data_IF_273761061538
#
_entry.id   IF_273761061538
#
_cell.length_a   1.000
_cell.length_b   1.000
_cell.length_c   1.000
_cell.angle_alpha   90.00
_cell.angle_beta   90.00
_cell.angle_gamma   90.00
#
_symmetry.space_group_name_H-M   'P 1'
#
loop_
_entity.id
_entity.type
_entity.pdbx_description
1 polymer ?
#
# COMPACT_ATOMS: atom_id res chain seq x y z
N UNK A 1 10.87 -14.37 11.12
CA UNK A 1 10.97 -14.36 9.26
C UNK A 1 9.93 -13.27 8.92
N UNK A 2 10.15 -12.50 8.09
CA UNK A 2 8.75 -11.14 7.60
C UNK A 2 7.72 -12.37 7.16
N UNK A 3 7.00 -12.11 7.47
CA UNK A 3 5.49 -12.99 6.92
C UNK A 3 5.25 -12.33 5.47
N UNK A 4 5.79 -12.73 4.74
CA UNK A 4 5.62 -12.59 2.89
C UNK A 4 4.36 -12.34 2.43
N UNK A 5 3.48 -13.59 2.96
CA UNK A 5 2.44 -13.50 2.54
C UNK A 5 1.40 -12.54 3.17
N UNK A 6 1.71 -11.87 4.45
CA UNK A 6 0.76 -10.98 5.15
C UNK A 6 1.29 -9.83 4.48
N UNK A 7 2.59 -9.54 4.05
CA UNK A 7 3.16 -8.26 3.62
C UNK A 7 2.52 -8.33 1.95
N UNK A 8 2.52 -9.56 1.14
CA UNK A 8 2.42 -9.09 -0.03
C UNK A 8 0.46 -9.82 -0.43
N UNK A 9 0.17 -9.66 0.48
CA UNK A 9 -1.79 -9.40 1.19
C UNK A 9 -1.80 -7.93 1.56
N UNK A 10 -1.14 -6.86 2.05
CA UNK A 10 -1.44 -5.91 2.02
C UNK A 10 -0.77 -4.87 1.14
N UNK A 11 -0.17 -5.36 0.34
CA UNK A 11 0.22 -4.84 -1.47
C UNK A 11 -1.14 -5.26 -2.10
N UNK A 12 -1.18 -5.96 -2.30
CA UNK A 12 -2.35 -6.07 -2.64
C UNK A 12 -3.72 -5.22 -2.49
N UNK A 13 -4.05 -5.11 -0.79
CA UNK A 13 -5.24 -4.74 -0.33
C UNK A 13 -5.25 -3.46 -1.07
N UNK A 14 -3.31 -3.11 -0.92
CA UNK A 14 -3.29 -1.16 -1.43
C UNK A 14 -3.41 -1.45 -2.71
N UNK A 15 -2.95 -1.74 -3.40
CA UNK A 15 -3.96 -1.77 -4.37
C UNK A 15 -4.99 -1.96 -5.35
N UNK A 16 -6.02 -2.68 -4.40
CA UNK A 16 -7.38 -3.02 -4.78
C UNK A 16 -7.89 -1.73 -4.59
N UNK A 17 -7.70 -1.34 -3.17
CA UNK A 17 -8.28 -0.02 -2.72
C UNK A 17 -8.28 1.43 -3.03
N UNK A 18 -6.85 1.49 -3.60
CA UNK A 18 -6.35 2.37 -4.47
C UNK A 18 -7.04 2.27 -5.70
N UNK A 19 -7.37 1.38 -6.83
CA UNK A 19 -8.00 1.52 -8.18
C UNK A 19 -9.23 1.78 -7.82
N UNK A 20 -10.03 1.06 -6.56
CA UNK A 20 -11.55 1.13 -6.50
C UNK A 20 -11.74 2.85 -6.45
N UNK A 21 -10.82 3.63 -5.18
CA UNK A 21 -11.40 4.79 -5.00
C UNK A 21 -10.78 5.97 -6.50
N UNK A 22 -9.72 5.39 -7.04
CA UNK A 22 -9.35 5.93 -8.53
C UNK A 22 -10.42 5.89 -9.42
N UNK A 23 -11.15 4.67 -9.38
CA UNK A 23 -12.48 4.95 -10.17
C UNK A 23 -13.99 5.67 -9.32
N UNK A 24 -13.67 5.60 -8.36
CA UNK A 24 -15.17 6.29 -6.81
C UNK A 24 -15.10 7.50 -6.62
N UNK A 25 -13.86 8.04 -6.50
CA UNK A 25 -13.56 9.25 -5.78
C UNK A 25 -11.85 9.38 -5.73
N UNK A 26 -11.23 9.99 -6.58
CA UNK A 26 -9.24 10.04 -6.90
C UNK A 26 -9.00 10.46 -5.33
N UNK A 27 -9.45 11.73 -4.70
CA UNK A 27 -8.82 11.99 -3.38
C UNK A 27 -8.98 11.02 -2.60
N UNK A 28 -9.56 9.91 -2.33
CA UNK A 28 -9.46 8.84 -1.20
C UNK A 28 -8.30 7.80 -1.65
N UNK A 29 -8.06 7.80 -3.08
CA UNK A 29 -6.89 6.77 -3.24
C UNK A 29 -5.23 6.63 -2.25
N UNK A 30 -5.64 7.24 -1.24
CA UNK A 30 -4.43 7.50 -0.32
C UNK A 30 -4.72 6.33 0.81
N UNK A 31 -5.76 6.19 1.05
CA UNK A 31 -6.85 4.66 1.99
C UNK A 31 -5.66 3.50 1.65
N UNK A 32 -5.50 3.15 0.40
CA UNK A 32 -5.46 1.76 -0.07
C UNK A 32 -3.61 1.37 0.37
N UNK A 33 -2.74 2.76 -0.05
CA UNK A 33 -1.38 2.29 0.75
C UNK A 33 -1.33 2.25 2.21
N UNK A 34 -1.58 3.29 2.50
CA UNK A 34 -2.02 3.68 4.11
C UNK A 34 -2.81 2.03 4.69
N UNK A 35 -4.34 1.21 4.15
CA UNK A 35 -4.35 0.54 4.84
C UNK A 35 -3.36 -0.88 4.95
N UNK A 36 -3.22 -0.92 3.51
CA UNK A 36 -1.99 -2.12 2.79
C UNK A 36 -1.10 -2.06 3.53
N UNK A 37 -0.19 -0.94 3.81
CA UNK A 37 0.74 -0.95 5.12
C UNK A 37 0.23 -0.93 6.58
N UNK A 38 -0.56 -0.79 6.54
CA UNK A 38 -1.05 -1.47 8.27
C UNK A 38 -1.42 -2.55 8.54
N UNK A 39 -1.87 -3.37 7.71
CA UNK A 39 -2.26 -4.63 7.52
C UNK A 39 -1.25 -5.59 7.57
N UNK A 40 0.14 -5.12 6.47
CA UNK A 40 1.30 -6.32 6.66
C UNK A 40 1.93 -5.82 8.21
N UNK A 41 1.83 -4.89 8.60
CA UNK A 41 2.59 -4.91 10.03
C UNK A 41 1.95 -5.37 11.09
N UNK A 42 0.35 -5.21 11.09
CA UNK A 42 -0.04 -5.35 12.39
C UNK A 42 -0.62 -6.56 12.33
N UNK A 43 -0.63 -7.16 10.95
CA UNK A 43 -0.66 -9.06 11.34
C UNK A 43 0.30 -10.02 11.17
N UNK A 44 1.31 -9.07 10.98
CA UNK A 44 3.07 -10.06 11.08
C UNK A 44 2.98 -10.38 12.09
N UNK A 45 3.38 -11.73 12.34
CA UNK A 45 3.80 -13.23 12.91
C UNK A 45 5.51 -12.03 13.62
N UNK A 46 5.87 -11.51 12.54
CA UNK A 46 6.71 -10.92 13.62
C UNK A 46 7.45 -10.08 14.18
N UNK A 47 6.33 -9.73 14.93
CA UNK A 47 6.04 -8.68 16.35
C UNK A 47 5.36 -9.33 17.38
N UNK A 48 5.63 -10.44 17.58
CA UNK A 48 4.31 -11.63 18.74
C UNK A 48 4.99 -10.89 20.28
N UNK A 49 6.36 -10.11 20.59
CA UNK A 49 6.99 -10.31 21.36
C UNK A 49 6.85 -8.57 21.40
N UNK A 50 6.18 -7.65 22.04
CA UNK A 50 5.79 -6.55 22.49
C UNK A 50 6.98 -5.95 23.11
N UNK A 51 7.84 -6.10 23.87
CA UNK A 51 8.74 -5.86 24.04
C UNK A 51 10.35 -5.66 22.95
N UNK A 52 9.77 -6.30 21.88
CA UNK A 52 10.79 -5.64 20.55
C UNK A 52 9.94 -5.66 19.55
N UNK A 53 8.81 -5.07 19.67
CA UNK A 53 8.13 -4.13 18.88
C UNK A 53 9.15 -2.94 18.48
N UNK A 54 9.45 -2.67 17.46
CA UNK A 54 10.17 -1.47 17.03
C UNK A 54 9.47 -0.55 15.60
N UNK A 55 9.12 0.88 16.01
CA UNK A 55 8.16 1.17 14.99
C UNK A 55 9.07 1.46 13.68
N UNK A 56 10.27 1.14 13.66
CA UNK A 56 11.30 1.12 12.04
C UNK A 56 10.94 -0.07 11.42
N UNK A 57 10.48 -1.10 12.20
CA UNK A 57 10.07 -2.35 11.41
C UNK A 57 8.95 -2.56 10.66
N UNK A 58 8.08 -1.85 11.73
CA UNK A 58 6.41 -1.66 11.17
C UNK A 58 6.62 -0.45 9.73
N UNK A 59 7.18 0.33 9.60
CA UNK A 59 7.48 1.30 8.82
C UNK A 59 8.62 -0.11 7.41
N UNK A 60 9.06 -0.57 7.39
CA UNK A 60 9.83 -1.24 6.76
C UNK A 60 8.66 -2.15 6.06
N UNK A 61 8.13 -2.92 7.61
CA UNK A 61 7.29 -4.14 6.48
C UNK A 61 5.98 -3.04 5.63
N UNK A 62 5.78 -1.33 5.94
CA UNK A 62 4.75 -0.99 5.22
C UNK A 62 5.58 -0.26 4.07
N UNK A 63 6.80 -0.19 3.76
CA UNK A 63 7.73 0.01 3.00
C UNK A 63 7.21 -1.00 1.92
N UNK A 64 7.38 -2.02 2.03
CA UNK A 64 7.50 -3.40 1.45
C UNK A 64 6.08 -3.57 0.70
N UNK A 65 5.12 -3.70 1.58
CA UNK A 65 3.60 -3.68 1.14
C UNK A 65 3.47 -2.39 0.22
N UNK A 66 3.66 -1.12 0.58
CA UNK A 66 4.06 -0.36 -0.29
C UNK A 66 3.86 -0.40 -1.59
N UNK A 67 5.06 -0.80 -1.45
CA UNK A 67 5.83 -0.55 -3.13
C UNK A 67 5.28 -1.66 -4.13
N UNK A 68 4.83 -3.31 -3.80
CA UNK A 68 4.06 -4.18 -4.21
C UNK A 68 2.97 -3.69 -4.72
N UNK A 69 2.42 -3.10 -3.54
CA UNK A 69 0.71 -2.00 -4.35
C UNK A 69 1.38 -1.21 -5.53
N UNK A 70 2.33 -0.11 -5.28
CA UNK A 70 2.43 0.92 -5.84
C UNK A 70 2.89 0.14 -7.63
N UNK A 71 3.53 -0.97 -7.72
CA UNK A 71 3.92 -1.45 -8.70
C UNK A 71 2.40 -1.89 -9.66
N UNK A 72 1.87 -2.65 -8.73
CA UNK A 72 0.89 -3.59 -9.36
C UNK A 72 -0.28 -2.11 -9.57
N UNK A 73 -0.35 -1.09 -9.15
CA UNK A 73 -1.33 0.05 -9.87
C UNK A 73 -0.44 0.42 -10.74
N UNK A 74 0.50 0.86 -10.76
CA UNK A 74 1.48 0.89 -12.21
C UNK A 74 1.17 0.25 -13.16
N UNK A 75 1.07 -0.82 -13.08
CA UNK A 75 1.26 -2.32 -14.28
C UNK A 75 -0.34 -2.10 -14.75
N UNK A 76 -1.54 -1.43 -13.74
CA UNK A 76 -2.44 -1.61 -13.87
C UNK A 76 -3.16 -0.26 -14.71
N UNK A 77 -2.63 0.54 -14.26
CA UNK A 77 -2.51 2.24 -14.66
C UNK A 77 -2.42 2.03 -16.34
N UNK A 78 -1.16 1.79 -16.26
CA UNK A 78 -0.65 1.82 -17.60
C UNK A 78 -0.72 1.08 -18.87
N UNK A 79 -1.52 -0.27 -18.35
CA UNK A 79 -2.27 -1.15 -19.38
C UNK A 79 -3.78 -0.79 -19.54
N UNK A 80 -4.36 0.38 -18.80
CA UNK A 80 -5.58 0.80 -19.06
C UNK A 80 -5.01 2.12 -19.88
N UNK A 81 -4.44 2.87 -20.01
CA UNK A 81 -4.07 3.94 -20.40
C UNK A 81 -3.54 3.68 -22.04
N UNK A 82 -2.73 2.88 -22.41
CA UNK A 82 -2.49 2.14 -23.55
C UNK A 82 -3.91 1.81 -24.26
N UNK A 83 -4.75 1.44 -23.34
CA UNK A 83 -6.15 0.52 -24.29
C UNK A 83 -6.97 1.69 -24.36
N UNK A 84 -6.81 3.15 -23.42
CA UNK A 84 -7.70 4.19 -23.84
C UNK A 84 -7.45 5.23 -25.38
N UNK A 85 -5.82 4.79 -25.22
CA UNK A 85 -4.84 5.48 -26.74
C UNK A 85 -5.12 5.03 -27.77
N UNK A 86 -4.86 3.77 -27.55
CA UNK A 86 -5.70 2.92 -28.74
C UNK A 86 -6.92 2.97 -29.50
N UNK A 87 -8.11 3.18 -28.40
CA UNK A 87 -9.49 3.79 -28.99
C UNK A 87 -9.64 5.01 -29.15
N UNK A 88 -8.59 6.32 -28.79
CA UNK A 88 -8.99 7.45 -29.38
C UNK A 88 -8.35 7.87 -30.85
N UNK A 89 -6.93 6.85 -31.04
CA UNK A 89 -6.47 6.78 -32.00
C UNK A 89 -7.03 6.67 -33.14
N UNK A 90 -8.27 5.00 -33.37
CA UNK A 90 -9.39 4.76 -33.74
C UNK A 90 -10.21 5.61 -34.00
N UNK A 91 -10.85 6.32 -33.29
CA UNK A 91 -11.73 7.55 -33.63
C UNK A 91 -10.99 8.31 -34.52
N UNK A 92 -10.19 8.79 -33.83
CA UNK A 92 -9.37 10.06 -34.45
C UNK A 92 -8.49 9.70 -35.93
N UNK A 93 -9.71 9.15 -36.71
CA UNK A 93 -8.86 9.13 -38.32
C UNK A 93 -7.81 10.24 -38.36
N UNK A 94 -6.65 10.09 -38.55
CA UNK A 94 -5.30 10.68 -39.04
C UNK A 94 -5.36 12.34 -38.68
N UNK A 95 -4.64 12.15 -37.34
CA UNK A 95 -4.11 13.66 -36.85
C UNK A 95 -2.47 13.28 -36.28
N UNK A 96 -2.02 13.52 -37.49
CA UNK A 96 -0.49 13.87 -37.57
C UNK A 96 0.55 13.66 -36.05
N UNK A 97 0.28 12.96 -35.15
CA UNK A 97 0.96 12.81 -33.29
C UNK A 97 1.67 11.49 -33.89
N UNK A 98 2.82 11.60 -33.63
CA UNK A 98 3.68 10.52 -33.69
C UNK A 98 3.02 9.56 -32.47
N UNK A 99 2.66 8.44 -32.78
CA UNK A 99 1.71 7.77 -31.75
C UNK A 99 3.31 6.85 -30.86
N UNK A 100 2.80 6.86 -29.09
CA UNK A 100 3.73 6.59 -28.48
C UNK A 100 4.62 7.07 -28.20
N UNK A 101 5.21 8.29 -27.91
CA UNK A 101 6.08 8.89 -27.60
C UNK A 101 6.01 9.80 -26.37
N UNK A 102 4.60 10.04 -26.44
CA UNK A 102 3.99 11.08 -25.28
C UNK A 102 3.66 9.65 -23.95
N UNK A 103 3.27 8.40 -24.95
CA UNK A 103 2.81 7.18 -24.04
C UNK A 103 3.64 6.64 -22.90
N UNK A 104 5.25 6.37 -23.23
CA UNK A 104 6.13 6.42 -22.39
C UNK A 104 6.60 7.68 -21.47
N UNK A 105 6.45 8.75 -21.71
CA UNK A 105 6.68 9.87 -20.71
C UNK A 105 5.47 9.80 -19.85
N UNK A 106 4.44 9.65 -19.86
CA UNK A 106 3.18 9.66 -18.84
C UNK A 106 3.71 8.40 -18.12
N UNK A 107 3.55 7.30 -19.05
CA UNK A 107 3.78 5.63 -17.97
C UNK A 107 4.75 5.89 -16.93
N UNK A 108 6.43 6.63 -17.36
CA UNK A 108 7.40 6.97 -16.41
C UNK A 108 6.78 7.75 -15.18
N UNK A 109 5.75 8.46 -15.73
CA UNK A 109 5.38 9.51 -14.64
C UNK A 109 4.94 8.73 -13.83
N UNK A 110 3.69 8.23 -13.98
CA UNK A 110 2.42 7.45 -13.46
C UNK A 110 3.24 6.35 -12.55
N UNK A 111 3.82 5.37 -12.99
CA UNK A 111 5.09 5.14 -12.01
C UNK A 111 6.28 5.64 -11.16
N UNK A 112 6.42 6.61 -11.25
CA UNK A 112 7.26 7.39 -10.58
C UNK A 112 6.24 7.54 -9.26
N UNK A 113 5.25 8.42 -9.59
CA UNK A 113 4.30 9.28 -8.55
C UNK A 113 3.33 7.39 -7.52
N UNK A 114 3.37 6.62 -8.35
CA UNK A 114 2.46 5.75 -7.45
C UNK A 114 3.35 5.47 -6.48
N UNK A 115 4.84 5.00 -7.05
CA UNK A 115 5.36 4.13 -6.10
C UNK A 115 5.92 5.03 -4.93
N UNK A 116 5.92 5.91 -5.43
CA UNK A 116 6.89 6.78 -3.88
C UNK A 116 5.67 7.61 -3.03
N UNK A 117 4.48 7.92 -3.53
CA UNK A 117 3.17 7.89 -2.56
C UNK A 117 2.92 6.65 -1.68
N UNK A 118 2.56 5.14 -2.41
CA UNK A 118 2.53 4.28 -2.10
C UNK A 118 3.84 3.86 -1.02
N UNK A 119 4.74 3.97 -1.70
CA UNK A 119 5.96 4.05 -0.16
C UNK A 119 5.80 5.07 0.98
N UNK A 120 5.85 6.06 0.90
CA UNK A 120 5.32 7.02 1.89
C UNK A 120 4.68 6.59 2.66
N UNK A 121 3.03 6.20 2.36
CA UNK A 121 1.86 6.20 3.17
C UNK A 121 1.90 4.86 3.46
N UNK A 122 2.47 3.53 2.70
CA UNK A 122 2.58 2.21 3.52
C UNK A 122 3.44 2.66 4.39
N UNK A 123 4.49 3.24 4.59
CA UNK A 123 5.29 3.09 5.77
C UNK A 123 4.84 3.98 6.74
N UNK A 124 3.75 5.04 6.73
CA UNK A 124 3.10 5.61 7.80
C UNK A 124 1.87 4.52 8.15
N UNK A 125 1.47 3.64 7.07
CA UNK A 125 0.59 2.82 7.66
C UNK A 125 1.09 1.71 8.39
N UNK A 126 1.58 1.50 7.97
CA UNK A 126 3.25 0.28 8.90
C UNK A 126 3.45 0.78 9.96
N UNK A 127 4.16 1.88 10.28
CA UNK A 127 4.22 2.44 11.82
C UNK A 127 2.93 2.76 12.11
N UNK A 128 1.76 3.02 12.00
CA UNK A 128 0.75 2.99 12.54
C UNK A 128 0.32 1.41 13.00
N UNK A 129 0.25 0.30 12.25
CA UNK A 129 -0.31 -1.08 12.61
C UNK A 129 0.91 -1.32 13.84
N UNK A 130 1.65 -1.11 14.27
CA UNK A 130 2.44 -1.44 14.87
C UNK A 130 2.30 -0.85 16.28
N UNK A 131 2.35 0.69 16.06
CA UNK A 131 1.67 1.36 17.25
C UNK A 131 0.38 0.94 18.26
N UNK A 132 -0.92 0.84 17.51
CA UNK A 132 -1.65 0.18 17.77
C UNK A 132 -1.83 -1.52 18.30
N UNK A 133 -0.75 -2.06 17.56
CA UNK A 133 -0.61 -3.57 18.00
C UNK A 133 0.29 -3.78 19.38
N UNK A 134 1.14 -3.07 19.55
CA UNK A 134 2.10 -2.53 20.84
C UNK A 134 0.83 -2.45 21.80
N UNK A 135 0.11 -1.24 21.86
CA UNK A 135 -0.92 -0.68 22.91
C UNK A 135 -1.63 -1.67 23.09
N UNK A 136 -2.48 -2.54 22.12
CA UNK A 136 -3.06 -3.72 22.16
C UNK A 136 -2.73 -4.64 23.51
N UNK A 137 -1.38 -4.69 23.29
CA UNK A 137 -0.36 -6.33 23.68
C UNK A 137 -0.39 -5.68 24.95
N UNK A 138 -0.14 -4.20 25.63
CA UNK A 138 0.36 -3.44 26.84
C UNK A 138 -0.64 -3.65 27.87
N UNK A 139 -1.94 -3.39 27.17
CA UNK A 139 -3.27 -3.36 27.75
C UNK A 139 -3.76 -4.78 28.44
N UNK A 140 -3.45 -5.88 27.22
CA UNK A 140 -3.95 -7.09 28.08
C UNK A 140 -2.77 -7.32 28.83
N UNK A 141 -1.58 -7.07 28.69
CA UNK A 141 -0.80 -7.88 29.51
C UNK A 141 -1.14 -7.22 30.60
N UNK A 142 -1.48 -5.40 30.82
CA UNK A 142 -1.71 -4.91 32.41
C UNK A 142 -2.80 -5.83 33.13
N UNK A 143 -4.22 -5.83 32.50
CA UNK A 143 -4.95 -6.46 32.64
C UNK A 143 -4.79 -7.73 33.40
N UNK A 144 -3.68 -8.90 33.04
CA UNK A 144 -3.40 -10.01 33.15
C UNK A 144 -3.39 -9.61 34.63
N UNK A 145 -1.81 -8.98 34.42
CA UNK A 145 -1.58 -8.70 36.26
C UNK A 145 -2.68 -8.26 37.05
N UNK A 146 -3.63 -7.27 37.23
CA UNK A 146 -4.36 -7.13 37.95
C UNK A 146 -5.39 -8.50 38.18
N UNK A 147 -5.49 -9.20 37.63
CA UNK A 147 -6.23 -10.31 38.03
C UNK A 147 -5.41 -11.33 38.47
N UNK A 148 -4.60 -11.46 38.38
CA UNK A 148 -3.86 -12.25 39.54
C UNK A 148 -3.42 -11.56 40.78
N UNK A 149 -3.36 -10.20 41.11
CA UNK A 149 -3.39 -9.61 42.75
C UNK A 149 -4.18 -9.61 43.07
N UNK A 150 -5.30 -10.23 42.73
CA UNK A 150 -7.09 -10.54 43.33
C UNK A 150 -7.52 -11.34 44.05
N UNK A 151 -6.64 -12.07 43.57
CA UNK A 151 -6.65 -14.30 44.04
C UNK A 151 -6.15 -13.95 45.12
#
# INVERSE_FOLDING_TARGET
>A
MADWKIIGLGGLVNASLSIIFIVIFFPLSFLGPLTGGFLASYFSQSYEDYAKMDLKDGAIAGIISGMIGGLIITIILIMGFEAIEVIINLISLEIGMIPGANTLVAAYIIFQLSIIISIILGALGGAIGIMVKKSEKEILHNNKRFHYEKK
#
